data_IF_157272602505
#
_entry.id   IF_157272602505
#
_cell.length_a   1.000
_cell.length_b   1.000
_cell.length_c   1.000
_cell.angle_alpha   90.00
_cell.angle_beta   90.00
_cell.angle_gamma   90.00
#
_symmetry.space_group_name_H-M   'P 1'
#
loop_
_entity.id
_entity.type
_entity.pdbx_description
1 polymer ?
#
# COMPACT_ATOMS: atom_id res chain seq x y z
N UNK A 1 57.65 -50.76 -9.22
CA UNK A 1 55.99 -50.84 -9.30
C UNK A 1 56.12 -49.37 -8.93
N UNK A 2 54.69 -49.00 -10.14
CA UNK A 2 54.54 -47.90 -9.97
C UNK A 2 52.63 -48.34 -10.02
N UNK A 3 52.27 -47.56 -8.67
CA UNK A 3 50.21 -47.52 -8.61
C UNK A 3 50.05 -46.57 -9.36
N UNK A 4 49.94 -47.08 -10.46
CA UNK A 4 48.74 -46.06 -11.26
C UNK A 4 47.36 -45.91 -10.51
N UNK A 5 46.88 -44.60 -9.70
CA UNK A 5 45.87 -44.07 -9.18
C UNK A 5 44.87 -43.53 -10.39
N UNK A 6 44.11 -44.42 -10.95
CA UNK A 6 43.59 -43.61 -11.89
C UNK A 6 41.97 -42.90 -11.19
N UNK A 7 42.02 -41.87 -11.16
CA UNK A 7 41.06 -40.57 -11.22
C UNK A 7 40.08 -40.80 -12.13
N UNK A 8 38.51 -41.31 -11.26
CA UNK A 8 37.48 -41.42 -12.43
C UNK A 8 37.41 -40.30 -11.95
N UNK A 9 37.35 -39.79 -13.03
CA UNK A 9 36.87 -37.91 -13.56
C UNK A 9 35.12 -38.35 -13.63
N UNK A 10 34.23 -38.26 -12.51
CA UNK A 10 32.70 -38.08 -12.66
C UNK A 10 32.82 -37.27 -13.70
N UNK A 11 31.88 -37.60 -15.11
CA UNK A 11 31.04 -36.27 -15.93
C UNK A 11 30.08 -35.63 -15.31
N UNK A 12 30.38 -34.27 -15.16
CA UNK A 12 29.09 -33.45 -14.42
C UNK A 12 27.75 -33.93 -15.05
N UNK A 13 27.01 -34.12 -14.14
CA UNK A 13 25.45 -34.61 -14.64
C UNK A 13 25.26 -33.57 -15.70
N UNK A 14 24.13 -33.53 -16.43
CA UNK A 14 23.87 -32.03 -17.39
C UNK A 14 22.78 -31.23 -16.46
N UNK A 15 22.63 -29.96 -16.12
CA UNK A 15 21.87 -29.46 -15.24
C UNK A 15 20.16 -29.64 -16.24
N UNK A 16 19.86 -30.49 -15.48
CA UNK A 16 18.45 -30.34 -16.18
C UNK A 16 18.14 -29.17 -16.72
N UNK A 17 17.45 -29.12 -17.90
CA UNK A 17 17.17 -27.40 -18.75
C UNK A 17 15.65 -27.02 -17.84
N UNK A 18 14.86 -28.29 -17.15
CA UNK A 18 13.75 -27.85 -16.14
C UNK A 18 13.89 -26.06 -14.94
N UNK A 19 15.56 -26.48 -14.78
CA UNK A 19 15.76 -25.30 -13.56
C UNK A 19 15.89 -24.11 -13.88
N UNK A 20 16.49 -24.30 -15.18
CA UNK A 20 16.75 -22.84 -15.74
C UNK A 20 15.68 -22.41 -16.65
N UNK A 21 14.35 -23.27 -16.98
CA UNK A 21 13.12 -22.71 -17.36
C UNK A 21 12.07 -21.95 -15.88
N UNK A 22 12.24 -23.06 -14.97
CA UNK A 22 11.74 -22.84 -13.45
C UNK A 22 12.54 -21.03 -13.14
N UNK A 23 13.68 -21.15 -13.32
CA UNK A 23 14.60 -19.87 -12.83
C UNK A 23 14.35 -18.54 -13.66
N UNK A 24 13.88 -18.96 -15.45
CA UNK A 24 13.26 -17.56 -15.87
C UNK A 24 11.83 -17.35 -15.78
N UNK A 25 11.52 -18.07 -15.60
CA UNK A 25 10.06 -18.01 -15.11
C UNK A 25 9.72 -17.00 -13.79
N UNK A 26 10.07 -17.32 -12.64
CA UNK A 26 10.49 -17.22 -11.36
C UNK A 26 11.01 -15.52 -11.73
N UNK A 27 12.29 -15.32 -12.39
CA UNK A 27 13.01 -13.91 -13.13
C UNK A 27 12.12 -12.96 -13.79
N UNK A 28 10.66 -13.73 -14.49
CA UNK A 28 9.89 -12.77 -15.83
C UNK A 28 8.84 -12.46 -14.82
N UNK A 29 7.96 -13.14 -12.93
CA UNK A 29 7.20 -13.09 -12.28
C UNK A 29 7.68 -11.80 -11.77
N UNK A 30 9.12 -11.90 -11.20
CA UNK A 30 9.70 -10.90 -10.60
C UNK A 30 10.18 -9.33 -10.69
N UNK A 31 9.95 -9.37 -12.31
CA UNK A 31 10.18 -8.16 -12.68
C UNK A 31 8.95 -7.67 -13.31
N UNK A 32 7.62 -8.46 -13.88
CA UNK A 32 6.70 -8.20 -13.76
C UNK A 32 5.61 -7.73 -13.38
N UNK A 33 5.70 -8.33 -12.02
CA UNK A 33 4.91 -8.22 -11.00
C UNK A 33 5.02 -6.60 -10.55
N UNK A 34 6.54 -5.83 -10.09
CA UNK A 34 6.55 -4.73 -9.70
C UNK A 34 5.99 -3.82 -10.74
N UNK A 35 6.66 -3.94 -12.19
CA UNK A 35 6.18 -3.21 -13.08
C UNK A 35 4.73 -2.79 -13.31
N UNK A 36 4.07 -4.18 -13.26
CA UNK A 36 2.53 -3.78 -13.50
C UNK A 36 1.66 -3.19 -12.14
N UNK A 37 2.65 -3.44 -10.88
CA UNK A 37 1.94 -2.47 -10.02
C UNK A 37 2.94 -0.65 -10.30
N UNK A 38 3.73 -0.66 -10.64
CA UNK A 38 4.13 0.27 -10.69
C UNK A 38 3.32 1.30 -11.97
N UNK A 39 3.18 0.16 -13.35
CA UNK A 39 2.29 0.55 -13.73
C UNK A 39 0.65 1.43 -13.49
N UNK A 40 0.09 0.67 -13.03
CA UNK A 40 -0.86 0.90 -12.13
C UNK A 40 -1.08 2.20 -11.43
N UNK A 41 -0.06 2.25 -10.54
CA UNK A 41 -0.24 3.57 -9.92
C UNK A 41 0.52 4.25 -10.64
N UNK A 42 1.17 4.43 -11.79
CA UNK A 42 1.28 5.73 -12.76
C UNK A 42 0.17 6.02 -13.91
N UNK A 43 -0.82 5.06 -14.11
CA UNK A 43 -1.97 5.16 -14.58
C UNK A 43 -2.84 5.78 -14.07
N UNK A 44 -3.01 5.66 -12.49
CA UNK A 44 -4.23 6.24 -11.83
C UNK A 44 -3.55 7.72 -11.44
N UNK A 45 -2.36 8.09 -11.67
CA UNK A 45 -1.65 9.20 -11.69
C UNK A 45 -1.89 10.36 -13.03
N UNK A 46 -2.03 9.47 -14.15
CA UNK A 46 -2.07 10.37 -15.44
C UNK A 46 -3.44 10.12 -15.84
N UNK A 47 -4.56 9.39 -15.45
CA UNK A 47 -5.99 9.94 -15.36
C UNK A 47 -6.46 11.37 -14.76
N UNK A 48 -5.61 11.71 -13.63
CA UNK A 48 -6.24 13.19 -13.24
C UNK A 48 -5.47 14.49 -13.71
N UNK A 49 -4.67 14.25 -14.64
CA UNK A 49 -4.08 14.97 -15.41
C UNK A 49 -4.87 16.08 -16.23
N UNK A 50 -6.49 15.50 -16.65
CA UNK A 50 -7.51 16.08 -18.06
C UNK A 50 -8.64 16.43 -17.08
N UNK A 51 -8.54 17.58 -16.66
CA UNK A 51 -9.88 18.31 -15.98
C UNK A 51 -9.97 18.63 -15.09
N UNK A 52 -9.72 20.02 -14.92
CA UNK A 52 -9.77 20.94 -13.07
C UNK A 52 -10.97 21.11 -12.76
N UNK A 53 -11.93 20.78 -12.85
CA UNK A 53 -13.09 20.87 -11.88
C UNK A 53 -13.37 19.59 -11.58
N UNK A 54 -13.21 18.37 -12.49
CA UNK A 54 -14.06 16.86 -12.26
C UNK A 54 -13.10 16.15 -11.68
N UNK A 55 -12.08 16.08 -11.81
CA UNK A 55 -10.88 15.18 -11.14
C UNK A 55 -10.65 15.38 -9.49
N UNK A 56 -11.10 15.92 -8.99
CA UNK A 56 -11.08 15.48 -7.33
C UNK A 56 -12.33 15.06 -6.95
N UNK A 57 -13.28 14.86 -7.62
CA UNK A 57 -14.33 14.56 -7.27
C UNK A 57 -14.81 12.72 -7.57
N UNK A 58 -13.71 12.43 -9.04
CA UNK A 58 -13.83 11.30 -9.46
C UNK A 58 -12.78 10.71 -8.36
N UNK A 59 -11.64 11.25 -7.76
CA UNK A 59 -10.77 10.54 -6.90
C UNK A 59 -11.51 10.42 -5.79
N UNK A 60 -12.17 11.18 -5.36
CA UNK A 60 -13.17 11.56 -4.29
C UNK A 60 -13.98 9.90 -3.85
N UNK A 61 -14.80 9.79 -4.91
CA UNK A 61 -15.71 8.84 -5.10
C UNK A 61 -14.91 7.74 -4.98
N UNK A 62 -13.63 7.32 -5.97
CA UNK A 62 -12.88 6.15 -5.53
C UNK A 62 -12.84 5.60 -4.74
N UNK A 63 -12.00 6.82 -3.45
CA UNK A 63 -11.34 6.51 -2.03
C UNK A 63 -12.70 5.96 -1.61
N UNK A 64 -13.83 7.12 -1.64
CA UNK A 64 -15.33 6.77 -1.31
C UNK A 64 -15.33 5.09 -0.79
N UNK A 65 -15.31 4.50 -2.31
CA UNK A 65 -15.68 3.15 -2.66
C UNK A 65 -14.88 2.21 -1.68
N UNK A 66 -13.68 2.76 -1.56
CA UNK A 66 -12.61 1.82 -1.14
C UNK A 66 -12.60 1.64 0.13
N UNK A 67 -13.49 2.92 0.89
CA UNK A 67 -12.98 2.50 2.08
C UNK A 67 -15.05 1.98 2.46
N UNK A 68 -15.60 2.22 1.53
CA UNK A 68 -17.53 1.12 1.41
C UNK A 68 -17.25 -0.32 1.32
N UNK A 69 -15.90 -0.69 0.46
CA UNK A 69 -15.88 -2.26 0.64
C UNK A 69 -14.79 -2.70 1.41
N UNK A 70 -14.24 -2.09 2.12
CA UNK A 70 -13.33 -2.07 3.35
C UNK A 70 -14.14 -2.24 4.36
N UNK A 71 -15.29 -1.25 4.53
CA UNK A 71 -16.40 -1.30 5.71
C UNK A 71 -17.65 -2.75 5.68
N UNK A 72 -17.77 -3.00 4.17
CA UNK A 72 -18.34 -4.30 3.96
C UNK A 72 -17.63 -5.41 4.69
N UNK A 73 -16.27 -5.61 3.89
CA UNK A 73 -15.27 -6.96 4.59
C UNK A 73 -15.38 -6.68 6.20
N UNK A 74 -15.12 -6.08 6.61
CA UNK A 74 -15.20 -5.72 7.85
C UNK A 74 -16.19 -6.32 8.54
N UNK A 75 -17.49 -6.16 8.19
CA UNK A 75 -18.79 -5.96 8.39
C UNK A 75 -19.59 -8.08 8.56
N UNK A 76 -18.30 -8.39 7.38
CA UNK A 76 -18.89 -9.57 6.77
C UNK A 76 -17.67 -10.61 7.90
N UNK A 77 -16.66 -10.03 8.36
CA UNK A 77 -16.15 -11.13 9.18
C UNK A 77 -14.73 -11.44 8.38
N UNK A 78 -14.53 -10.71 6.83
CA UNK A 78 -13.42 -11.29 5.91
C UNK A 78 -12.33 -10.47 6.55
N UNK A 79 -12.38 -9.50 6.81
CA UNK A 79 -11.01 -8.68 7.85
C UNK A 79 -10.36 -8.52 8.93
N UNK A 80 -9.34 -8.73 9.41
CA UNK A 80 -9.05 -8.72 10.82
C UNK A 80 -8.77 -7.12 10.83
N UNK A 81 -9.16 -6.97 12.32
CA UNK A 81 -9.11 -5.77 13.30
C UNK A 81 -7.76 -4.83 13.08
N UNK A 82 -6.96 -5.38 13.42
CA UNK A 82 -5.41 -5.06 12.56
C UNK A 82 -5.35 -4.38 11.43
N UNK A 83 -5.63 -5.16 10.48
CA UNK A 83 -5.65 -4.89 8.94
C UNK A 83 -6.71 -3.82 8.35
N UNK A 84 -7.53 -4.08 9.34
CA UNK A 84 -8.87 -3.25 8.71
C UNK A 84 -7.99 -1.56 9.19
N UNK A 85 -7.80 -1.39 10.50
CA UNK A 85 -7.59 -0.06 11.05
C UNK A 85 -6.12 0.34 9.82
N UNK A 86 -5.39 -0.83 9.49
CA UNK A 86 -4.33 -0.42 8.82
C UNK A 86 -4.63 0.16 7.32
N UNK A 87 -5.38 -0.75 6.40
CA UNK A 87 -5.87 -0.43 5.58
C UNK A 87 -6.52 1.12 5.38
N UNK A 88 -7.35 1.43 6.40
CA UNK A 88 -7.95 2.58 6.29
C UNK A 88 -6.98 3.83 6.78
N UNK A 89 -6.16 3.37 7.33
CA UNK A 89 -4.87 4.71 7.36
C UNK A 89 -3.95 4.52 6.43
N UNK A 90 -3.87 3.62 5.67
CA UNK A 90 -3.48 3.84 4.13
C UNK A 90 -4.25 4.74 2.92
N UNK A 91 -5.40 4.51 2.91
CA UNK A 91 -6.05 4.30 2.10
C UNK A 91 -6.85 6.13 2.36
N UNK A 92 -6.69 6.85 3.84
CA UNK A 92 -6.69 8.19 3.56
C UNK A 92 -5.46 8.80 3.56
N UNK A 93 -3.95 8.71 3.75
CA UNK A 93 -3.15 9.07 3.68
C UNK A 93 -2.77 8.95 1.58
N UNK A 94 -2.91 8.09 1.01
CA UNK A 94 -3.09 7.87 -0.38
C UNK A 94 -3.75 9.33 -0.89
N UNK A 95 -5.23 9.22 -0.44
CA UNK A 95 -6.21 10.52 -1.00
C UNK A 95 -5.61 11.69 -0.75
N UNK A 96 -4.74 11.86 0.59
CA UNK A 96 -4.19 13.23 0.81
C UNK A 96 -2.81 13.50 -0.09
N UNK A 97 -1.80 12.13 -0.25
CA UNK A 97 -1.08 12.29 -1.17
C UNK A 97 -1.55 12.71 -2.68
N UNK A 98 -2.43 12.26 -3.01
CA UNK A 98 -2.64 12.10 -4.08
C UNK A 98 -3.85 13.77 -4.65
N UNK A 99 -4.32 14.39 -3.64
CA UNK A 99 -5.04 15.42 -3.65
C UNK A 99 -3.69 16.47 -3.31
N UNK A 100 -2.76 16.65 -2.44
CA UNK A 100 -1.76 17.18 -2.25
C UNK A 100 -0.47 17.28 -3.61
N UNK A 101 -0.64 16.41 -4.20
CA UNK A 101 0.70 16.16 -4.71
C UNK A 101 1.87 16.10 -4.07
N UNK A 102 1.41 15.26 -2.90
CA UNK A 102 2.83 14.80 -1.90
C UNK A 102 2.94 13.50 -1.46
N UNK A 103 3.97 13.14 -0.97
CA UNK A 103 4.31 11.82 -0.25
C UNK A 103 4.03 11.31 0.81
N UNK A 104 2.38 11.82 1.05
CA UNK A 104 1.53 11.64 2.19
C UNK A 104 1.92 10.13 2.87
N UNK A 105 1.47 8.83 2.15
CA UNK A 105 1.60 7.94 2.14
C UNK A 105 2.66 7.23 2.60
N UNK A 106 3.82 7.89 3.00
CA UNK A 106 4.98 7.37 3.13
C UNK A 106 5.56 7.95 4.82
N UNK A 107 4.91 9.04 5.02
CA UNK A 107 5.32 10.25 6.27
C UNK A 107 4.79 9.23 7.03
N UNK A 108 5.19 9.05 8.40
CA UNK A 108 5.07 9.20 9.64
C UNK A 108 4.74 9.68 10.28
N UNK A 109 4.28 9.23 11.73
CA UNK A 109 3.24 10.12 12.31
C UNK A 109 3.50 11.57 12.92
N UNK A 110 5.30 11.16 13.20
CA UNK A 110 6.21 12.78 13.60
C UNK A 110 6.44 13.65 11.97
N UNK A 111 6.46 13.09 10.92
CA UNK A 111 6.34 13.44 9.80
C UNK A 111 5.16 14.72 9.46
N UNK A 112 4.26 13.52 9.62
CA UNK A 112 2.64 14.58 9.00
C UNK A 112 2.81 14.77 10.17
N UNK A 113 3.22 15.29 11.50
CA UNK A 113 2.74 16.48 12.36
C UNK A 113 3.46 17.70 12.00
N UNK A 114 4.89 17.46 11.94
CA UNK A 114 5.64 18.59 11.15
C UNK A 114 5.44 19.42 10.00
N UNK A 115 4.25 18.65 9.17
CA UNK A 115 3.46 19.23 8.29
C UNK A 115 2.56 20.19 8.42
N UNK A 116 2.01 19.91 9.46
CA UNK A 116 0.73 20.49 9.91
C UNK A 116 1.00 22.01 10.11
N UNK A 117 2.07 22.34 10.19
CA UNK A 117 2.03 23.33 10.84
C UNK A 117 2.36 24.42 9.08
N UNK A 118 2.68 24.05 8.05
CA UNK A 118 2.68 23.86 6.85
C UNK A 118 1.24 24.22 6.10
N UNK A 119 1.01 23.28 6.39
CA UNK A 119 -0.71 23.22 5.73
C UNK A 119 -1.50 22.66 7.42
N UNK A 120 -2.47 23.10 7.59
CA UNK A 120 -3.24 23.49 8.55
C UNK A 120 -3.86 22.35 8.21
N UNK A 121 -4.64 21.51 7.25
CA UNK A 121 -5.51 21.23 6.72
C UNK A 121 -5.13 19.47 7.02
N UNK A 122 -3.76 19.27 6.93
CA UNK A 122 -3.47 17.96 7.57
C UNK A 122 -3.99 17.28 9.05
N UNK A 123 -4.35 18.93 9.71
CA UNK A 123 -4.54 18.30 11.06
C UNK A 123 -5.55 17.17 11.68
N UNK A 124 -6.22 16.86 10.93
CA UNK A 124 -7.54 16.31 11.34
C UNK A 124 -6.75 14.64 10.59
N UNK A 125 -6.20 14.21 9.44
CA UNK A 125 -4.89 13.41 9.52
C UNK A 125 -3.87 12.92 10.46
N UNK A 126 -3.69 14.32 10.90
CA UNK A 126 -1.99 13.90 11.72
C UNK A 126 -2.45 13.26 13.08
N UNK A 127 -4.12 13.76 13.30
CA UNK A 127 -4.73 13.15 14.79
C UNK A 127 -5.31 12.05 14.62
N UNK A 128 -5.79 11.76 13.66
CA UNK A 128 -6.19 10.15 12.78
C UNK A 128 -5.54 9.42 12.88
N UNK A 129 -3.74 9.69 12.20
CA UNK A 129 -2.71 8.58 12.44
C UNK A 129 -2.26 8.49 13.05
N UNK A 130 -2.55 9.49 14.21
CA UNK A 130 -1.42 8.92 15.58
C UNK A 130 -2.47 8.12 16.66
N UNK A 131 -3.88 8.41 16.48
CA UNK A 131 -4.86 7.61 17.51
C UNK A 131 -5.13 5.96 16.81
N UNK A 132 -4.25 5.66 15.51
CA UNK A 132 -4.21 4.32 15.07
C UNK A 132 -3.24 4.10 14.97
N UNK A 133 -2.48 4.77 15.14
CA UNK A 133 -0.84 4.23 15.52
C UNK A 133 -0.40 3.96 17.68
N UNK A 134 -1.42 4.80 18.32
CA UNK A 134 -2.00 4.31 19.42
C UNK A 134 -2.63 3.41 19.79
N UNK A 135 -3.58 2.75 18.93
CA UNK A 135 -4.60 1.87 18.89
C UNK A 135 -3.59 0.29 19.17
N UNK A 136 -2.72 0.46 17.77
CA UNK A 136 -1.63 -0.65 17.30
C UNK A 136 -0.72 -1.00 18.47
N UNK A 137 -0.02 -0.25 19.23
CA UNK A 137 0.84 -0.33 19.87
C UNK A 137 0.27 -0.13 21.17
N UNK A 138 -0.31 0.36 21.95
CA UNK A 138 -0.69 1.00 22.98
C UNK A 138 -2.09 0.24 23.99
N UNK A 139 -2.44 -0.88 23.19
CA UNK A 139 -4.03 -1.53 23.67
C UNK A 139 -4.79 -1.11 23.65
N UNK A 140 -5.16 0.41 23.40
CA UNK A 140 -6.43 1.37 23.28
C UNK A 140 -7.13 0.47 22.32
N UNK A 141 -8.73 0.21 23.00
CA UNK A 141 -9.27 -0.60 21.76
C UNK A 141 -10.23 0.73 21.18
N UNK A 142 -9.87 0.94 19.84
CA UNK A 142 -10.20 1.41 18.83
C UNK A 142 -11.34 0.87 18.23
N UNK A 143 -12.66 1.79 18.52
CA UNK A 143 -13.56 0.72 17.62
C UNK A 143 -13.27 1.14 15.70
N UNK A 144 -12.86 -0.07 15.08
CA UNK A 144 -13.29 0.19 13.56
C UNK A 144 -14.07 0.88 13.09
N UNK A 145 -15.05 0.64 12.98
CA UNK A 145 -16.10 1.30 12.63
C UNK A 145 -16.34 2.84 12.94
N UNK A 146 -16.02 2.96 14.27
CA UNK A 146 -16.15 4.86 14.39
C UNK A 146 -14.85 4.89 13.98
N UNK A 147 -13.64 4.61 13.51
CA UNK A 147 -12.19 5.08 12.70
C UNK A 147 -12.57 5.10 11.32
N UNK A 148 -13.27 4.05 10.26
CA UNK A 148 -13.64 4.06 9.23
C UNK A 148 -14.39 5.41 8.52
N UNK A 149 -15.66 5.81 10.17
CA UNK A 149 -16.51 6.49 9.92
C UNK A 149 -15.70 8.12 9.42
N UNK A 150 -14.64 8.39 10.57
CA UNK A 150 -13.68 9.32 10.60
C UNK A 150 -12.85 9.35 9.48
N UNK A 151 -12.19 8.26 9.13
CA UNK A 151 -11.64 8.68 7.86
C UNK A 151 -12.47 8.78 6.67
N UNK A 152 -13.51 8.24 6.61
CA UNK A 152 -14.59 8.64 5.47
C UNK A 152 -15.08 10.43 5.18
N UNK A 153 -15.29 10.85 6.58
CA UNK A 153 -15.20 12.07 7.03
C UNK A 153 -13.96 13.29 6.99
N UNK A 154 -13.03 12.72 7.01
CA UNK A 154 -11.54 13.22 6.18
C UNK A 154 -11.93 13.12 4.67
N UNK A 155 -12.51 12.00 3.65
CA UNK A 155 -12.07 12.44 2.37
C UNK A 155 -13.75 13.09 1.54
N UNK A 156 -14.14 12.97 2.68
CA UNK A 156 -15.64 14.10 2.09
C UNK A 156 -15.52 15.64 2.80
N UNK A 157 -15.13 15.71 3.80
CA UNK A 157 -14.70 17.49 4.00
C UNK A 157 -13.83 17.83 3.22
N UNK A 158 -12.71 17.19 2.52
CA UNK A 158 -11.29 17.63 1.65
C UNK A 158 -12.04 18.98 1.27
N UNK A 159 -11.62 20.03 0.68
CA UNK A 159 -11.84 21.30 -0.24
C UNK A 159 -10.71 21.46 -0.96
#
# INVERSE_FOLDING_TARGET
>A
MPIAGEVAIHPAEPFAPVWLVLALVAFVLAVLVPLAWLWRRRQSQRSQARGNGDALGEVRADYLKRLDDLAEDWRAGGCERGLALAQASLLVRQFVGVVTETEADFWTPSELRAQVRRHPELETLADLVASNAGARFGGEALDVTEHLRQVREVVEQWN
#
